data_IF_471040396748
#
_entry.id   IF_471040396748
#
_cell.length_a   1.000
_cell.length_b   1.000
_cell.length_c   1.000
_cell.angle_alpha   90.00
_cell.angle_beta   90.00
_cell.angle_gamma   90.00
#
_symmetry.space_group_name_H-M   'P 1'
#
loop_
_entity.id
_entity.type
_entity.pdbx_description
1 polymer ?
#
# COMPACT_ATOMS: atom_id res chain seq x y z
N UNK A 1 10.10 7.85 10.77
CA UNK A 1 10.91 7.37 9.06
C UNK A 1 9.83 7.30 7.94
N UNK A 2 10.78 6.83 7.00
CA UNK A 2 10.40 6.40 5.57
C UNK A 2 10.83 4.97 5.59
N UNK A 3 10.26 3.99 5.16
CA UNK A 3 11.23 2.86 5.13
C UNK A 3 10.94 2.33 3.54
N UNK A 4 12.37 1.89 2.94
CA UNK A 4 11.90 1.18 1.63
C UNK A 4 11.45 -0.06 1.31
N UNK A 5 10.55 -0.34 0.28
CA UNK A 5 9.88 -2.09 0.50
C UNK A 5 10.04 -2.10 -1.19
N UNK A 6 9.97 -3.34 -1.62
CA UNK A 6 9.21 -3.92 -2.51
C UNK A 6 8.40 -5.02 -2.90
N UNK A 7 7.40 -5.17 -3.71
CA UNK A 7 6.02 -5.32 -4.00
C UNK A 7 6.21 -6.59 -4.42
N UNK A 8 4.90 -7.43 -4.18
CA UNK A 8 5.48 -9.00 -4.35
C UNK A 8 5.09 -8.89 -6.15
N UNK A 9 5.02 -8.06 -7.13
CA UNK A 9 4.64 -7.58 -8.47
C UNK A 9 6.64 -6.96 -8.83
N UNK A 10 7.13 -7.08 -7.97
CA UNK A 10 8.54 -6.65 -8.38
C UNK A 10 9.25 -4.92 -8.41
N UNK A 11 8.04 -4.00 -7.96
CA UNK A 11 8.18 -2.74 -8.11
C UNK A 11 8.29 -2.39 -6.57
N UNK A 12 9.55 -0.83 -6.75
CA UNK A 12 9.79 -0.49 -5.41
C UNK A 12 9.23 0.87 -5.24
N UNK A 13 8.89 0.98 -4.06
CA UNK A 13 8.28 1.80 -3.17
C UNK A 13 9.33 1.93 -1.94
N UNK A 14 8.81 3.69 -1.27
CA UNK A 14 8.86 4.19 -0.09
C UNK A 14 7.71 4.42 0.57
N UNK A 15 7.31 3.99 1.72
CA UNK A 15 6.50 4.28 2.60
C UNK A 15 7.10 4.67 3.53
N UNK A 16 5.43 4.23 5.01
CA UNK A 16 5.47 4.91 6.26
C UNK A 16 6.61 3.78 7.14
N UNK A 17 7.22 4.52 8.13
CA UNK A 17 8.48 3.74 8.83
C UNK A 17 7.89 2.28 9.32
N UNK A 18 6.79 1.76 9.50
CA UNK A 18 6.21 1.02 9.82
C UNK A 18 6.12 -0.24 9.29
N UNK A 19 5.90 0.19 7.77
CA UNK A 19 5.71 -0.69 6.47
C UNK A 19 6.35 -2.41 6.74
N UNK A 20 5.32 -3.79 6.51
CA UNK A 20 6.13 -4.62 7.15
C UNK A 20 5.77 -5.98 5.98
N UNK A 21 5.84 -6.72 6.00
CA UNK A 21 5.64 -8.03 4.65
C UNK A 21 3.97 -8.46 5.19
N UNK A 22 3.42 -8.27 3.95
CA UNK A 22 1.99 -8.73 4.14
C UNK A 22 1.04 -7.32 4.52
N UNK A 23 1.65 -6.06 4.18
CA UNK A 23 0.76 -5.05 3.88
C UNK A 23 0.59 -5.02 2.14
N UNK A 24 -0.48 -3.86 2.39
CA UNK A 24 -0.59 -4.16 0.58
C UNK A 24 -0.81 -2.38 0.10
N UNK A 25 0.15 -2.52 -1.03
CA UNK A 25 0.04 -1.14 -1.58
C UNK A 25 -1.49 -1.14 -2.41
N UNK A 26 -2.51 -0.36 -1.79
CA UNK A 26 -3.65 0.57 -2.36
C UNK A 26 -3.96 1.92 -3.46
N UNK A 27 -4.41 1.74 -4.29
CA UNK A 27 -5.24 3.29 -4.71
C UNK A 27 -6.58 3.21 -4.94
N UNK A 28 -6.82 4.37 -3.61
CA UNK A 28 -8.23 4.31 -3.53
C UNK A 28 -8.94 4.76 -4.87
N UNK A 29 -10.46 4.71 -5.35
CA UNK A 29 -11.06 4.97 -6.33
C UNK A 29 -11.00 6.08 -6.07
N UNK A 30 -10.64 7.11 -7.91
CA UNK A 30 -10.04 8.43 -8.19
C UNK A 30 -8.91 9.16 -7.25
N UNK A 31 -8.29 8.25 -6.40
CA UNK A 31 -7.00 8.78 -5.71
C UNK A 31 -6.36 8.68 -6.86
N UNK A 32 -5.13 9.85 -6.36
CA UNK A 32 -4.14 9.93 -7.17
C UNK A 32 -2.69 9.66 -6.57
N UNK A 33 -3.10 8.89 -5.41
CA UNK A 33 -1.82 8.71 -4.60
C UNK A 33 -1.98 7.14 -4.27
N UNK A 34 -1.22 5.94 -3.97
CA UNK A 34 -0.80 4.85 -3.20
C UNK A 34 -0.72 5.32 -1.83
N UNK A 35 -1.63 4.24 -1.33
CA UNK A 35 -1.73 4.35 -0.03
C UNK A 35 -0.75 3.04 0.53
N UNK A 36 -0.35 2.67 1.73
CA UNK A 36 -0.28 1.32 2.47
C UNK A 36 -1.49 1.06 3.21
N UNK A 37 -2.01 -0.14 3.26
CA UNK A 37 -3.02 -0.65 3.81
C UNK A 37 -2.44 -2.23 4.79
N UNK A 38 -2.78 -2.29 5.94
CA UNK A 38 -2.76 -3.45 6.71
C UNK A 38 -4.12 -4.04 6.74
N UNK A 39 -4.07 -5.23 6.27
CA UNK A 39 -5.18 -6.57 6.81
C UNK A 39 -5.37 -6.59 8.12
N UNK A 40 -6.74 -6.23 9.11
CA UNK A 40 -7.27 -6.36 10.36
C UNK A 40 -7.18 -8.34 10.10
N UNK A 41 -6.51 -9.25 11.24
CA UNK A 41 -7.19 -10.57 11.18
C UNK A 41 -8.31 -10.40 12.22
N UNK A 42 -9.36 -10.66 11.83
CA UNK A 42 -10.43 -10.39 12.84
C UNK A 42 -11.37 -11.85 12.63
N UNK A 43 -11.78 -12.72 13.62
CA UNK A 43 -12.74 -13.61 13.18
C UNK A 43 -13.83 -13.26 13.38
N UNK A 44 -14.43 -11.95 13.03
CA UNK A 44 -15.64 -11.78 12.68
C UNK A 44 -15.72 -11.56 11.51
N UNK A 45 -16.86 -11.23 10.86
CA UNK A 45 -17.35 -11.46 9.16
C UNK A 45 -16.89 -10.12 8.63
N UNK A 46 -16.64 -9.35 9.85
CA UNK A 46 -16.12 -8.34 8.81
C UNK A 46 -14.44 -7.92 8.55
N UNK A 47 -14.08 -7.59 7.53
CA UNK A 47 -12.92 -7.49 6.75
C UNK A 47 -12.59 -6.18 7.42
N UNK A 48 -11.21 -5.87 8.14
CA UNK A 48 -11.36 -4.43 8.13
C UNK A 48 -9.91 -4.30 7.56
N UNK A 49 -9.42 -2.93 6.98
CA UNK A 49 -8.21 -2.48 6.96
C UNK A 49 -7.41 -1.35 7.65
N UNK A 50 -6.58 -1.39 8.04
CA UNK A 50 -5.84 0.11 8.75
C UNK A 50 -5.15 0.64 7.66
N UNK A 51 -5.39 2.06 7.68
CA UNK A 51 -4.42 2.51 6.45
C UNK A 51 -3.39 3.14 7.60
N UNK A 52 -2.45 2.55 7.15
CA UNK A 52 -0.71 3.26 7.27
C UNK A 52 -0.73 4.44 7.11
N UNK A 53 -0.47 4.98 6.09
CA UNK A 53 -0.24 6.44 5.20
C UNK A 53 -0.06 6.25 4.11
N UNK A 54 0.50 7.37 3.47
CA UNK A 54 0.69 7.76 1.79
C UNK A 54 1.92 6.67 1.38
N UNK A 55 2.31 6.47 0.51
CA UNK A 55 3.55 5.70 -0.32
C UNK A 55 3.93 6.13 -1.50
N UNK A 56 4.61 6.20 -2.20
CA UNK A 56 5.17 6.36 -3.42
C UNK A 56 5.97 4.77 -3.60
N UNK A 57 5.36 4.30 -5.05
CA UNK A 57 5.59 3.45 -5.64
C UNK A 57 5.73 3.75 -7.49
N UNK A 58 7.25 3.21 -7.41
CA UNK A 58 7.98 3.57 -8.85
C UNK A 58 6.37 2.82 -10.14
N UNK A 59 6.61 3.63 -10.81
CA UNK A 59 5.54 3.38 -12.10
C UNK A 59 4.19 3.77 -11.82
N UNK A 60 3.73 3.33 -10.86
CA UNK A 60 2.70 3.05 -10.23
C UNK A 60 1.67 4.93 -10.56
N UNK A 61 2.52 5.81 -9.35
CA UNK A 61 2.60 7.27 -9.33
C UNK A 61 2.25 7.86 -11.09
N UNK A 62 2.65 7.15 -11.96
CA UNK A 62 2.53 7.41 -13.22
C UNK A 62 1.68 7.17 -14.18
N UNK A 63 0.64 6.31 -13.43
CA UNK A 63 -0.85 6.01 -14.01
C UNK A 63 -0.56 4.74 -14.67
N UNK A 64 0.34 3.78 -14.33
CA UNK A 64 0.71 2.50 -14.70
C UNK A 64 -0.14 1.63 -14.20
N UNK A 65 -0.33 2.07 -12.73
CA UNK A 65 -1.63 1.21 -11.97
C UNK A 65 -2.81 0.45 -12.25
N UNK A 66 -3.55 1.22 -13.29
CA UNK A 66 -4.91 0.60 -14.11
C UNK A 66 -5.01 0.60 -15.10
N UNK A 67 -3.85 -0.08 -15.80
CA UNK A 67 -3.83 -0.52 -17.06
C UNK A 67 -3.45 -2.07 -16.87
#
# INVERSE_FOLDING_TARGET
GRSFFSTAKGRIGLGPGFVKEGDMVCIFIDGNMPFILRPSISTDENSYYTVLGEAYVDGVMEGEALN
#
